data_IF_819359199417
#
_entry.id   IF_819359199417
#
_cell.length_a   1.000
_cell.length_b   1.000
_cell.length_c   1.000
_cell.angle_alpha   90.00
_cell.angle_beta   90.00
_cell.angle_gamma   90.00
#
_symmetry.space_group_name_H-M   'P 1'
#
loop_
_entity.id
_entity.type
_entity.pdbx_description
1 polymer ?
#
# COMPACT_ATOMS: atom_id res chain seq x y z
N UNK A 1 -11.59 -8.79 -3.96
CA UNK A 1 -10.45 -7.99 -3.00
C UNK A 1 -9.58 -8.34 -4.29
N UNK A 2 -8.53 -7.73 -4.79
CA UNK A 2 -7.17 -7.78 -5.68
C UNK A 2 -6.23 -7.96 -4.81
N UNK A 3 -5.94 -9.62 -5.24
CA UNK A 3 -4.93 -9.65 -3.93
C UNK A 3 -3.48 -9.94 -5.54
N UNK A 4 -2.26 -9.17 -4.92
CA UNK A 4 -1.09 -9.62 -5.88
C UNK A 4 0.15 -9.94 -5.54
N UNK A 5 0.46 -10.83 -5.53
CA UNK A 5 2.20 -11.32 -5.74
C UNK A 5 3.44 -9.93 -6.07
N UNK A 6 3.98 -9.67 -5.41
CA UNK A 6 5.28 -8.93 -5.82
C UNK A 6 6.30 -9.10 -4.80
N UNK A 7 7.68 -8.78 -5.67
CA UNK A 7 8.89 -8.74 -4.82
C UNK A 7 9.48 -7.70 -4.54
N UNK A 8 10.64 -7.74 -3.88
CA UNK A 8 11.39 -6.42 -3.65
C UNK A 8 11.78 -6.16 -5.15
N UNK A 9 11.18 -4.28 -5.05
CA UNK A 9 12.02 -3.72 -6.05
C UNK A 9 10.58 -3.66 -6.89
N UNK A 10 9.65 -4.71 -6.92
CA UNK A 10 8.61 -4.08 -7.88
C UNK A 10 7.39 -3.28 -7.35
N UNK A 11 6.26 -2.82 -7.86
CA UNK A 11 5.26 -1.66 -7.66
C UNK A 11 3.86 -1.96 -8.34
N UNK A 12 3.14 -1.35 -7.81
CA UNK A 12 1.70 -1.45 -8.24
C UNK A 12 1.10 0.00 -8.66
N UNK A 13 0.69 0.48 -9.94
CA UNK A 13 0.16 1.86 -9.87
C UNK A 13 -0.92 1.61 -9.76
N UNK A 14 -1.34 2.66 -8.91
CA UNK A 14 -3.26 2.41 -9.11
C UNK A 14 -3.44 4.04 -9.11
N UNK A 15 -4.40 3.98 -10.25
CA UNK A 15 -5.06 5.42 -10.91
C UNK A 15 -4.07 6.14 -11.28
N UNK A 16 -3.26 5.42 -11.72
CA UNK A 16 -2.20 5.93 -12.84
C UNK A 16 -0.94 6.95 -11.97
N UNK A 17 -1.88 7.64 -10.63
CA UNK A 17 -0.79 8.62 -9.83
C UNK A 17 -0.38 8.26 -8.50
N UNK A 18 -0.62 7.22 -8.30
CA UNK A 18 -0.42 7.06 -6.91
C UNK A 18 0.74 5.16 -6.98
N UNK A 19 1.87 5.59 -6.27
CA UNK A 19 2.41 3.79 -6.85
C UNK A 19 2.69 3.37 -5.31
N UNK A 20 2.82 2.45 -5.11
CA UNK A 20 3.09 0.91 -3.79
C UNK A 20 4.26 0.12 -4.43
N UNK A 21 5.05 0.85 -3.64
CA UNK A 21 6.74 -0.28 -3.79
C UNK A 21 6.82 -1.23 -2.98
N UNK A 22 7.22 -2.14 -3.19
CA UNK A 22 7.86 -3.39 -2.45
C UNK A 22 9.10 -2.84 -2.00
N UNK A 23 9.82 -2.35 -0.84
CA UNK A 23 11.14 -1.67 -0.48
C UNK A 23 11.92 -3.46 0.03
N UNK A 24 11.16 -3.70 1.03
CA UNK A 24 12.31 -5.00 1.79
C UNK A 24 11.21 -5.64 2.05
N UNK A 25 11.57 -7.03 2.29
CA UNK A 25 10.68 -8.15 2.85
C UNK A 25 11.60 -8.89 4.07
N UNK A 26 10.46 -8.90 5.25
CA UNK A 26 11.68 -9.58 6.72
C UNK A 26 11.15 -10.67 7.10
N UNK A 27 10.89 -11.72 6.98
CA UNK A 27 10.64 -12.58 7.85
C UNK A 27 8.51 -12.15 7.69
N UNK A 28 8.40 -11.56 8.71
CA UNK A 28 6.46 -11.63 8.79
C UNK A 28 6.45 -10.23 8.47
N UNK A 29 7.22 -9.01 8.09
CA UNK A 29 7.46 -8.03 7.76
C UNK A 29 7.72 -7.46 6.50
N UNK A 30 6.80 -6.64 6.16
CA UNK A 30 7.10 -5.99 4.36
C UNK A 30 7.19 -4.54 4.98
N UNK A 31 8.10 -4.28 4.06
CA UNK A 31 8.49 -2.40 4.36
C UNK A 31 7.65 -2.02 2.91
N UNK A 32 6.71 -0.92 2.94
CA UNK A 32 6.49 -0.77 1.47
C UNK A 32 6.14 0.85 1.39
N UNK A 33 6.73 1.46 0.37
CA UNK A 33 6.43 2.73 0.09
C UNK A 33 5.54 3.48 -0.77
N UNK A 34 5.32 4.45 -0.51
CA UNK A 34 4.13 4.85 -1.11
C UNK A 34 4.32 6.41 -2.26
N UNK A 35 3.95 6.94 -2.86
CA UNK A 35 3.73 7.65 -3.28
C UNK A 35 2.89 8.26 -4.05
N UNK A 36 1.94 9.65 -3.93
CA UNK A 36 0.77 9.65 -3.86
C UNK A 36 0.73 11.43 -4.33
N UNK A 37 -0.01 12.10 -5.07
CA UNK A 37 -0.12 13.35 -5.24
C UNK A 37 -0.50 14.01 -3.87
N UNK A 38 -0.23 15.45 -3.68
CA UNK A 38 -0.60 15.83 -2.51
C UNK A 38 -1.54 15.99 -2.13
N UNK A 39 -2.70 15.83 -2.71
CA UNK A 39 -4.67 15.82 -2.50
C UNK A 39 -4.57 14.26 -2.05
N UNK A 40 -3.89 13.65 -2.13
CA UNK A 40 -4.02 12.05 -1.65
C UNK A 40 -3.46 11.92 -0.35
N UNK A 41 -4.56 11.47 0.87
CA UNK A 41 -3.88 11.52 2.09
C UNK A 41 -3.34 9.83 2.12
N UNK A 42 -2.47 9.56 2.48
CA UNK A 42 -1.85 8.15 3.09
C UNK A 42 -2.42 8.04 4.44
N UNK A 43 -3.31 7.48 5.27
CA UNK A 43 -3.36 7.03 6.48
C UNK A 43 -3.15 5.76 7.06
N UNK A 44 -2.08 4.83 8.07
CA UNK A 44 -2.61 4.36 8.42
C UNK A 44 -3.88 3.56 8.57
N UNK A 45 -4.59 2.37 8.73
CA UNK A 45 -5.57 1.87 8.87
C UNK A 45 -6.58 2.12 10.45
N UNK A 46 -5.22 1.95 10.94
CA UNK A 46 -5.52 1.97 12.63
C UNK A 46 -5.66 3.50 13.44
N UNK A 47 -5.25 4.21 12.02
CA UNK A 47 -5.31 5.88 12.71
C UNK A 47 -7.06 6.32 12.35
N UNK A 48 -7.58 5.39 11.51
CA UNK A 48 -8.75 5.80 10.78
C UNK A 48 -9.88 4.77 11.10
N UNK A 49 -11.12 5.36 11.69
CA UNK A 49 -12.19 4.54 12.20
C UNK A 49 -12.62 4.19 10.97
N UNK A 50 -12.78 3.18 9.97
CA UNK A 50 -12.95 3.01 8.87
C UNK A 50 -13.80 1.69 8.65
N UNK A 51 -14.94 1.27 8.32
CA UNK A 51 -15.76 0.31 8.25
C UNK A 51 -14.71 -0.70 6.64
N UNK A 52 -14.95 -0.07 6.17
CA UNK A 52 -14.41 -0.75 4.54
C UNK A 52 -12.60 -1.06 4.90
N UNK A 53 -11.88 -1.27 6.04
CA UNK A 53 -10.82 -0.87 6.20
C UNK A 53 -9.83 -2.47 5.71
N UNK A 54 -10.77 -3.46 5.18
CA UNK A 54 -10.51 -4.31 4.65
C UNK A 54 -9.33 -4.06 3.25
N UNK A 55 -9.68 -2.94 3.25
CA UNK A 55 -8.84 -2.89 1.44
C UNK A 55 -7.64 -2.69 1.82
N UNK A 56 -6.89 -1.99 2.49
CA UNK A 56 -5.83 -2.02 3.72
C UNK A 56 -5.10 -3.35 3.82
N UNK A 57 -6.01 -4.59 3.38
CA UNK A 57 -5.39 -6.06 4.52
C UNK A 57 -4.81 -6.36 3.34
N UNK A 58 -4.17 -6.20 2.05
CA UNK A 58 -4.02 -6.84 0.91
C UNK A 58 -2.55 -6.97 1.00
#
# INVERSE_FOLDING_TARGET
MLVLNRKPGEEVIIASNICVTVLAIHGNSVKLGFSAPDDVAIIRSELVPCAESDAEQG
#
